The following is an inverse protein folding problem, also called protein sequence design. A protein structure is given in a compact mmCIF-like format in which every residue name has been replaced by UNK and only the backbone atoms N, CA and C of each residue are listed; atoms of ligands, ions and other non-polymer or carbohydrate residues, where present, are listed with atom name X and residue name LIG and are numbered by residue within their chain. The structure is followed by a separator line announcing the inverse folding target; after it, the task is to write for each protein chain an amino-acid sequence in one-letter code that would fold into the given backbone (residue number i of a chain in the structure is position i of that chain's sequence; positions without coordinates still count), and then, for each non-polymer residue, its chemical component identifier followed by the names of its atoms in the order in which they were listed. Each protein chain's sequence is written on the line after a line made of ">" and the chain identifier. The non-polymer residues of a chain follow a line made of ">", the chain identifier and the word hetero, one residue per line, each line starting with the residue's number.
data_IF_335693024558
#
_entry.id   IF_335693024558
#
_cell.length_a   1.000
_cell.length_b   1.000
_cell.length_c   1.000
_cell.angle_alpha   90.00
_cell.angle_beta   90.00
_cell.angle_gamma   90.00
#
_symmetry.space_group_name_H-M   'P 1'
#
loop_
_entity.id
_entity.type
_entity.pdbx_description
1 polymer ?
#
# COMPACT_ATOMS: atom_id res chain seq x y z
N UNK A 1 -4.18 3.70 -12.09
CA UNK A 1 -4.92 3.10 -11.36
C UNK A 1 -5.31 3.70 -10.77
N UNK A 2 -6.71 4.25 -10.67
CA UNK A 2 -7.02 5.12 -9.60
C UNK A 2 -7.60 4.59 -8.36
N UNK A 3 -7.91 4.64 -7.59
CA UNK A 3 -8.38 4.08 -6.11
C UNK A 3 -8.99 4.99 -5.16
N UNK A 4 -9.97 5.57 -4.42
CA UNK A 4 -10.66 5.78 -3.04
C UNK A 4 -10.32 5.05 -2.13
N UNK A 5 -9.51 4.54 -1.05
CA UNK A 5 -9.50 4.18 -0.08
C UNK A 5 -10.22 5.12 0.88
N UNK A 6 -11.33 4.30 1.82
CA UNK A 6 -11.91 4.53 2.44
C UNK A 6 -11.02 3.78 3.90
N UNK A 7 -11.93 4.30 5.18
CA UNK A 7 -11.17 3.34 6.47
C UNK A 7 -12.90 2.63 7.25
N UNK A 8 -12.78 1.95 6.81
CA UNK A 8 -13.66 0.75 7.81
C UNK A 8 -13.11 0.19 8.71
N UNK A 9 -14.03 0.47 10.46
CA UNK A 9 -13.32 -0.23 11.58
C UNK A 9 -14.39 -1.13 11.76
N UNK A 10 -14.59 -2.27 12.46
CA UNK A 10 -15.26 -3.17 13.09
C UNK A 10 -15.00 -3.20 14.30
N UNK A 11 -15.88 -4.16 15.82
CA UNK A 11 -15.13 -3.79 16.75
C UNK A 11 -15.36 -5.81 17.36
N UNK A 12 -14.34 -6.08 17.49
CA UNK A 12 -14.84 -8.17 17.89
C UNK A 12 -14.44 -7.76 19.01
N UNK A 13 -14.82 -8.42 20.01
CA UNK A 13 -14.36 -8.66 20.86
C UNK A 13 -13.97 -7.63 21.99
N UNK A 14 -14.84 -6.29 21.94
CA UNK A 14 -14.39 -5.13 22.27
C UNK A 14 -13.15 -4.68 21.56
N UNK A 15 -12.37 -4.97 20.95
CA UNK A 15 -10.97 -4.73 20.24
C UNK A 15 -11.41 -4.24 18.76
N UNK A 16 -10.81 -3.20 18.46
CA UNK A 16 -10.84 -2.50 17.07
C UNK A 16 -10.05 -3.01 16.05
N UNK A 17 -10.37 -3.58 14.94
CA UNK A 17 -10.02 -4.22 13.64
C UNK A 17 -10.76 -3.08 12.40
N UNK A 18 -9.56 -2.93 11.50
CA UNK A 18 -9.79 -2.80 10.03
C UNK A 18 -11.07 -3.98 9.69
N UNK A 19 -12.24 -3.40 8.63
CA UNK A 19 -12.85 -4.58 8.47
C UNK A 19 -12.63 -4.94 7.21
N UNK A 20 -12.65 -6.00 6.83
CA UNK A 20 -12.35 -6.72 5.20
C UNK A 20 -12.16 -5.89 4.01
N UNK A 21 -13.03 -5.18 4.04
CA UNK A 21 -13.11 -4.30 2.66
C UNK A 21 -12.70 -3.66 2.60
N UNK A 22 -11.53 -2.71 3.49
CA UNK A 22 -10.39 -1.43 3.57
C UNK A 22 -9.35 -2.16 3.87
N UNK A 23 -9.34 -3.30 4.26
CA UNK A 23 -7.94 -4.72 4.25
C UNK A 23 -7.84 -4.85 2.75
N UNK A 24 -8.94 -5.74 1.91
CA UNK A 24 -9.08 -5.99 0.68
C UNK A 24 -8.80 -5.28 -0.77
N UNK A 25 -8.92 -3.98 -0.06
CA UNK A 25 -8.42 -2.61 -0.49
C UNK A 25 -6.82 -2.01 -1.09
N UNK A 26 -6.41 -2.88 0.15
CA UNK A 26 -5.14 -2.72 0.22
C UNK A 26 -4.28 -3.08 -0.04
N UNK A 27 -4.46 -4.35 -0.18
CA UNK A 27 -4.15 -5.77 -0.31
C UNK A 27 -4.37 -5.58 -1.77
N UNK A 28 -5.17 -5.07 -2.75
CA UNK A 28 -5.11 -5.36 -3.98
C UNK A 28 -4.41 -4.32 -4.60
N UNK A 29 -4.43 -3.05 -4.19
CA UNK A 29 -3.13 -1.89 -4.46
C UNK A 29 -1.97 -2.83 -4.29
N UNK A 30 -1.57 -2.92 -3.27
CA UNK A 30 -0.29 -3.69 -2.99
C UNK A 30 0.11 -4.98 -3.88
N UNK A 31 -0.54 -5.95 -4.30
CA UNK A 31 -1.07 -7.09 -5.09
C UNK A 31 -0.41 -6.84 -6.74
N UNK A 32 -1.12 -5.38 -6.86
CA UNK A 32 -0.87 -4.61 -8.34
C UNK A 32 0.53 -4.15 -8.17
N UNK A 33 1.09 -3.73 -7.37
CA UNK A 33 2.51 -3.32 -7.15
C UNK A 33 3.50 -4.53 -7.11
N UNK A 34 2.98 -5.44 -6.82
CA UNK A 34 4.17 -6.49 -6.28
C UNK A 34 3.69 -7.43 -7.84
N UNK A 35 2.87 -7.61 -8.45
CA UNK A 35 2.53 -8.19 -10.05
C UNK A 35 3.38 -7.13 -11.15
N UNK A 36 3.30 -6.04 -10.92
CA UNK A 36 4.51 -5.64 -12.03
C UNK A 36 5.57 -5.43 -11.81
N UNK A 37 6.19 -5.83 -10.81
CA UNK A 37 7.96 -5.93 -10.27
C UNK A 37 7.74 -7.88 -10.40
N UNK A 38 7.11 -8.82 -10.24
CA UNK A 38 7.15 -10.07 -10.50
C UNK A 38 6.69 -10.84 -11.20
N UNK A 39 5.78 -10.31 -12.25
CA UNK A 39 5.37 -10.75 -13.48
C UNK A 39 5.32 -9.55 -14.67
N UNK A 40 5.84 -10.32 -15.97
CA UNK A 40 6.03 -9.28 -16.97
C UNK A 40 4.85 -9.52 -17.79
N UNK A 41 3.93 -10.23 -17.52
CA UNK A 41 2.42 -10.24 -18.46
C UNK A 41 1.84 -10.02 -17.32
N UNK A 42 1.66 -9.61 -16.03
CA UNK A 42 0.63 -8.76 -15.51
C UNK A 42 0.09 -7.22 -16.68
N UNK A 43 -0.81 -6.89 -15.62
CA UNK A 43 -1.34 -5.73 -16.43
C UNK A 43 -0.19 -4.80 -15.46
N UNK A 44 0.08 -4.05 -16.38
CA UNK A 44 1.02 -2.55 -16.13
C UNK A 44 -0.10 -1.36 -15.91
N UNK A 45 0.64 -0.41 -15.07
CA UNK A 45 -0.01 0.63 -14.60
C UNK A 45 1.17 2.36 -15.39
N UNK A 46 1.07 3.24 -15.32
CA UNK A 46 1.67 4.31 -15.68
C UNK A 46 1.82 4.74 -14.25
N UNK A 47 0.70 4.95 -13.04
CA UNK A 47 0.62 5.31 -12.55
C UNK A 47 -0.73 4.37 -11.44
N UNK A 48 -0.50 4.71 -10.18
CA UNK A 48 -0.81 4.31 -9.12
C UNK A 48 -1.33 5.18 -8.20
N UNK A 49 -2.28 5.71 -7.84
CA UNK A 49 -3.20 6.53 -7.05
C UNK A 49 -4.38 6.57 -6.27
N UNK A 50 -3.66 6.28 -4.96
CA UNK A 50 -4.69 6.66 -4.01
C UNK A 50 -4.64 7.17 -3.11
N UNK A 51 -6.33 7.64 -3.09
CA UNK A 51 -6.94 8.94 -2.21
C UNK A 51 -7.83 8.86 -1.31
N UNK A 52 -7.35 9.06 -0.46
CA UNK A 52 -8.86 8.82 0.49
C UNK A 52 -10.21 9.28 0.52
N UNK A 53 -10.97 8.73 0.72
CA UNK A 53 -12.39 9.26 0.64
C UNK A 53 -12.60 10.75 1.69
N UNK A 54 -11.96 10.50 2.40
CA UNK A 54 -12.02 12.02 3.22
C UNK A 54 -11.04 12.74 3.37
N UNK A 55 -10.53 13.42 4.28
CA UNK A 55 -9.39 14.74 4.33
C UNK A 55 -8.25 14.35 4.21
N UNK A 56 -7.28 14.30 3.34
CA UNK A 56 -6.06 13.66 3.44
C UNK A 56 -5.07 13.25 5.11
N UNK A 57 -5.20 14.42 5.74
CA UNK A 57 -4.72 14.43 6.95
C UNK A 57 -5.36 14.39 7.95
N UNK A 58 -6.79 14.10 7.92
CA UNK A 58 -7.53 13.53 8.30
C UNK A 58 -7.76 12.11 8.63
N UNK A 59 -7.46 11.60 7.46
CA UNK A 59 -7.32 9.76 7.48
C UNK A 59 -5.56 9.92 7.90
N UNK A 60 -4.69 10.15 7.96
CA UNK A 60 -3.50 10.31 8.07
C UNK A 60 -3.34 10.23 9.26
N UNK A 61 -3.43 11.03 10.33
CA UNK A 61 -3.93 11.06 11.44
C UNK A 61 -4.65 9.55 12.02
N UNK A 62 -5.55 9.21 11.94
CA UNK A 62 -6.17 7.92 11.60
C UNK A 62 -5.81 7.12 12.03
N UNK A 63 -4.71 6.77 11.21
CA UNK A 63 -3.86 5.56 10.52
C UNK A 63 -2.54 5.57 11.50
N UNK A 64 -1.87 7.17 11.91
CA UNK A 64 -1.27 7.12 13.10
C UNK A 64 -1.21 6.84 14.64
N UNK A 65 -2.49 7.12 14.88
CA UNK A 65 -3.31 6.92 16.10
C UNK A 65 -3.66 5.60 16.21
N UNK A 66 -3.96 4.69 15.52
CA UNK A 66 -4.58 3.71 15.59
C UNK A 66 -3.16 2.23 14.88
N UNK A 67 -2.54 2.85 14.27
CA UNK A 67 -1.42 1.51 13.97
C UNK A 67 -0.85 0.79 15.26
N UNK A 68 -0.74 1.11 16.18
CA UNK A 68 -0.50 0.13 17.30
C UNK A 68 -1.49 -0.76 17.86
N UNK A 69 -3.01 0.50 17.94
CA UNK A 69 -3.84 0.04 18.81
C UNK A 69 -5.26 -1.09 18.14
N UNK A 70 -4.90 -1.22 16.52
CA UNK A 70 -6.06 -1.84 15.52
C UNK A 70 -4.88 -3.39 15.62
N UNK A 71 -5.38 -4.10 16.00
CA UNK A 71 -4.93 -5.35 15.95
C UNK A 71 -4.64 -5.97 14.84
N UNK A 72 -5.03 -5.87 13.33
CA UNK A 72 -4.68 -6.19 12.32
C UNK A 72 -4.37 -4.95 11.40
N UNK A 73 -3.85 -3.54 11.90
CA UNK A 73 -3.06 -2.84 11.45
C UNK A 73 -1.88 -3.10 10.08
N UNK A 74 -0.95 -4.00 10.34
CA UNK A 74 -0.01 -4.91 9.84
C UNK A 74 -0.61 -5.69 8.25
N UNK A 75 -2.36 -6.04 8.33
CA UNK A 75 -2.54 -6.65 6.96
C UNK A 75 -2.53 -5.34 5.95
N UNK A 76 -2.44 -3.92 6.89
CA UNK A 76 -2.85 -2.57 5.77
C UNK A 76 -1.35 -2.47 5.00
N UNK A 77 -0.17 -2.84 5.72
CA UNK A 77 1.23 -2.27 5.25
C UNK A 77 1.47 -3.29 4.02
N UNK A 78 2.58 -2.48 2.84
CA UNK A 78 3.07 -3.35 1.59
C UNK A 78 3.44 -4.52 1.83
N UNK A 79 4.23 -4.42 2.92
CA UNK A 79 5.31 -5.57 3.64
C UNK A 79 4.67 -6.69 3.76
N UNK A 80 3.69 -6.80 4.56
CA UNK A 80 2.46 -8.01 3.96
C UNK A 80 2.16 -8.79 3.17
N UNK A 81 2.13 -8.04 1.93
CA UNK A 81 1.36 -8.55 0.77
C UNK A 81 3.02 -8.72 -0.16
N UNK A 82 4.06 -8.43 0.62
CA UNK A 82 5.79 -7.91 -0.70
C UNK A 82 6.44 -9.32 -0.08
N UNK A 83 5.95 -10.08 1.34
CA UNK A 83 6.60 -11.35 1.95
C UNK A 83 6.27 -12.23 1.42
N UNK A 84 5.20 -12.39 0.53
CA UNK A 84 4.79 -13.80 -0.20
C UNK A 84 5.30 -13.68 -1.25
N UNK A 85 5.68 -12.49 -2.03
CA UNK A 85 6.55 -12.56 -3.27
C UNK A 85 7.91 -12.87 -2.85
N UNK A 86 8.96 -12.76 -2.28
CA UNK A 86 10.15 -12.76 -1.59
C UNK A 86 10.92 -13.99 -1.78
N UNK A 87 10.36 -15.14 -2.28
CA UNK A 87 10.81 -16.16 -3.19
C UNK A 87 11.25 -16.05 -4.50
N UNK A 88 10.73 -14.48 -5.21
CA UNK A 88 11.62 -14.60 -6.78
C UNK A 88 11.93 -13.66 -6.89
N UNK A 89 12.49 -13.07 -7.84
CA UNK A 89 13.23 -12.38 -8.07
C UNK A 89 12.77 -11.15 -8.93
N UNK A 90 12.57 -9.96 -8.14
CA UNK A 90 12.12 -9.12 -8.95
C UNK A 90 13.02 -8.48 -10.19
N UNK A 91 12.28 -7.80 -11.28
CA UNK A 91 12.80 -6.99 -12.38
C UNK A 91 12.22 -5.71 -12.49
N UNK A 92 13.24 -5.02 -13.19
CA UNK A 92 13.01 -3.59 -13.16
C UNK A 92 11.52 -3.23 -13.89
N UNK A 93 11.12 -2.34 -13.66
CA UNK A 93 9.58 -1.92 -14.29
C UNK A 93 9.87 -0.23 -14.50
N UNK A 94 9.61 -0.12 -15.39
CA UNK A 94 10.40 1.19 -16.04
C UNK A 94 8.49 1.84 -16.40
N UNK A 95 7.43 0.78 -16.37
CA UNK A 95 6.03 1.38 -16.78
C UNK A 95 5.67 2.81 -15.32
N UNK A 96 5.96 2.01 -14.81
CA UNK A 96 5.00 2.78 -13.38
C UNK A 96 6.13 4.09 -13.18
N UNK A 97 5.51 5.38 -12.79
CA UNK A 97 6.05 6.58 -13.04
C UNK A 97 5.77 7.79 -11.49
N UNK A 98 4.44 6.80 -10.86
CA UNK A 98 3.87 7.38 -9.95
C UNK A 98 3.50 6.63 -9.28
N UNK A 99 3.22 6.77 -7.99
CA UNK A 99 2.43 5.68 -6.88
C UNK A 99 2.27 7.12 -5.39
N UNK A 100 1.04 7.44 -5.55
CA UNK A 100 0.41 8.45 -4.32
C UNK A 100 -0.17 7.00 -3.43
N UNK A 101 0.48 7.13 -2.07
CA UNK A 101 0.16 6.72 -0.93
C UNK A 101 0.06 6.80 0.55
N UNK A 102 -0.21 6.65 1.77
CA UNK A 102 -0.08 7.12 3.14
C UNK A 102 1.54 6.41 3.36
N UNK A 103 2.74 7.06 3.92
CA UNK A 103 3.84 6.62 4.60
C UNK A 103 3.63 5.54 4.76
N UNK A 104 2.83 5.83 6.03
CA UNK A 104 2.49 4.55 7.16
C UNK A 104 2.34 3.09 6.87
N UNK A 105 1.68 3.29 5.76
CA UNK A 105 1.17 2.04 5.05
C UNK A 105 2.53 1.63 3.77
N UNK A 106 3.42 2.43 4.04
CA UNK A 106 4.64 1.99 2.50
C UNK A 106 5.91 1.64 3.27
N UNK A 107 6.08 2.51 4.45
CA UNK A 107 7.68 2.67 4.29
C UNK A 107 8.13 1.73 5.12
N UNK A 108 8.97 0.68 4.98
CA UNK A 108 10.33 0.23 6.13
C UNK A 108 11.03 -0.15 4.62
N UNK A 109 12.51 -0.46 5.75
CA UNK A 109 13.80 -0.52 4.85
C UNK A 109 14.08 -1.28 3.70
N UNK A 110 13.46 -2.29 3.63
CA UNK A 110 13.29 -3.49 2.75
C UNK A 110 12.18 -2.82 1.78
N UNK A 111 11.32 -2.52 2.11
CA UNK A 111 10.60 -1.61 0.59
C UNK A 111 10.90 -0.84 0.31
N UNK A 112 11.69 -0.07 0.76
CA UNK A 112 12.00 1.44 -0.19
C UNK A 112 13.30 0.62 -1.00
N UNK A 113 14.25 -0.03 -0.55
CA UNK A 113 14.96 -0.69 -1.38
C UNK A 113 14.89 -1.65 -2.66
N UNK A 114 13.77 -2.43 -2.00
CA UNK A 114 12.71 -2.93 -3.39
C UNK A 114 12.36 -2.27 -4.31
N UNK A 115 11.57 -1.54 -3.88
CA UNK A 115 11.08 -0.17 -5.03
C UNK A 115 11.78 0.61 -5.80
N UNK A 116 12.89 1.14 -4.89
CA UNK A 116 14.54 1.72 -6.17
C UNK A 116 14.70 1.16 -6.90
N UNK A 117 15.09 -0.33 -6.69
CA UNK A 117 15.19 -1.02 -7.80
C UNK A 117 13.94 -1.80 -8.79
N UNK A 118 13.35 -2.00 -8.16
CA UNK A 118 12.39 -2.48 -9.49
C UNK A 118 11.52 -1.10 -9.87
N UNK A 119 11.35 0.16 -9.02
CA UNK A 119 10.45 0.81 -9.91
C UNK A 119 11.79 2.16 -9.85
N UNK A 120 12.90 2.41 -10.74
CA UNK A 120 13.91 3.43 -10.35
C UNK A 120 13.03 4.68 -11.08
N UNK A 121 12.09 4.72 -11.96
CA UNK A 121 11.79 5.95 -12.71
C UNK A 121 10.06 6.19 -11.52
N UNK A 122 9.79 5.60 -10.56
CA UNK A 122 8.80 6.09 -10.04
C UNK A 122 8.90 6.83 -8.83
N UNK A 123 8.61 8.02 -9.21
CA UNK A 123 7.69 8.65 -7.98
C UNK A 123 6.80 8.51 -7.00
N UNK A 124 7.65 8.37 -5.95
CA UNK A 124 6.63 8.07 -4.72
C UNK A 124 6.03 9.05 -4.12
N UNK A 125 4.60 9.77 -4.10
CA UNK A 125 4.20 10.78 -3.43
C UNK A 125 3.46 10.10 -2.07
N UNK A 126 3.43 10.95 -1.02
CA UNK A 126 3.14 10.29 0.02
C UNK A 126 2.11 11.86 0.29
N UNK A 127 1.01 10.58 0.90
CA UNK A 127 0.02 11.87 1.79
C UNK A 127 0.07 12.73 2.26
N UNK A 128 -0.46 14.49 2.10
CA UNK A 128 0.11 15.18 3.04
C UNK A 128 1.71 15.82 2.68
N UNK A 129 2.11 15.50 1.40
CA UNK A 129 3.66 16.12 0.95
C UNK A 129 3.89 16.95 0.02
#
# INVERSE_FOLDING_TARGET
>A
MEIVAYIETTHEFTQPYYAFRTIGLWQTVWRAVCEMAYNRSAQQYSSIVVEPEADKFDELQFYERNSTRIRNHHLLCFQEIWSKYDRFEPFVNSQLTELVVPRILFECPGVRHFFEFSFPECKVVFWGE
#
